data_IF_352981613634
#
_entry.id   IF_352981613634
#
_cell.length_a   1.000
_cell.length_b   1.000
_cell.length_c   1.000
_cell.angle_alpha   90.00
_cell.angle_beta   90.00
_cell.angle_gamma   90.00
#
_symmetry.space_group_name_H-M   'P 1'
#
loop_
_entity.id
_entity.type
_entity.pdbx_description
1 polymer ?
#
# COMPACT_ATOMS: atom_id res chain seq x y z
N UNK A 1 33.68 39.94 -37.15
CA UNK A 1 32.67 40.22 -37.71
C UNK A 1 31.69 38.55 -37.50
N UNK A 2 30.83 38.55 -36.68
CA UNK A 2 30.62 36.92 -36.41
C UNK A 2 31.00 36.27 -35.48
N UNK A 3 29.90 35.89 -33.99
CA UNK A 3 28.82 35.58 -33.66
C UNK A 3 28.23 35.88 -32.22
N UNK A 4 27.02 37.13 -32.30
CA UNK A 4 26.46 37.07 -31.32
C UNK A 4 26.03 35.96 -31.04
N UNK A 5 26.22 34.64 -29.68
CA UNK A 5 25.27 33.69 -28.64
C UNK A 5 23.77 34.20 -28.80
N UNK A 6 23.08 33.46 -28.60
CA UNK A 6 21.60 33.70 -28.20
C UNK A 6 21.27 34.19 -27.27
N UNK A 7 20.86 35.05 -26.63
CA UNK A 7 20.41 35.21 -25.34
C UNK A 7 19.90 34.25 -24.77
N UNK A 8 20.76 33.88 -23.41
CA UNK A 8 20.17 33.53 -22.21
C UNK A 8 18.55 34.42 -21.79
N UNK A 9 17.68 33.81 -22.28
CA UNK A 9 16.51 34.02 -21.56
C UNK A 9 16.17 33.30 -20.70
N UNK A 10 16.41 33.81 -19.26
CA UNK A 10 16.27 33.50 -18.27
C UNK A 10 14.83 33.32 -18.06
N UNK A 11 13.82 32.21 -18.67
CA UNK A 11 12.44 32.51 -18.64
C UNK A 11 12.35 32.02 -16.84
N UNK A 12 12.02 33.07 -16.05
CA UNK A 12 11.04 32.85 -14.94
C UNK A 12 10.10 31.54 -14.68
N UNK A 13 10.89 30.64 -13.73
CA UNK A 13 9.89 29.44 -13.38
C UNK A 13 8.68 29.96 -13.42
N UNK A 14 7.84 29.51 -14.39
CA UNK A 14 6.34 29.41 -14.55
C UNK A 14 5.47 28.51 -13.79
N UNK A 15 4.35 29.25 -13.44
CA UNK A 15 3.65 27.56 -12.59
C UNK A 15 3.62 26.30 -13.19
N UNK A 16 3.55 26.29 -14.15
CA UNK A 16 3.95 25.15 -15.01
C UNK A 16 4.93 24.33 -14.45
N UNK A 17 6.01 24.86 -14.93
CA UNK A 17 7.19 24.60 -14.32
C UNK A 17 7.43 23.58 -12.61
N UNK A 18 6.47 24.70 -12.19
CA UNK A 18 6.61 24.27 -10.67
C UNK A 18 6.13 23.05 -10.31
N UNK A 19 4.79 22.66 -11.37
CA UNK A 19 4.16 21.61 -11.26
C UNK A 19 4.63 20.54 -11.90
N UNK A 20 5.42 20.59 -12.77
CA UNK A 20 6.45 19.69 -13.61
C UNK A 20 7.61 19.16 -12.83
N UNK A 21 8.16 19.66 -11.96
CA UNK A 21 9.08 18.87 -11.15
C UNK A 21 8.22 18.53 -9.88
N UNK A 22 7.30 18.86 -9.18
CA UNK A 22 6.36 18.26 -8.30
C UNK A 22 5.83 16.58 -8.96
N UNK A 23 5.74 16.88 -10.16
CA UNK A 23 5.00 15.31 -10.62
C UNK A 23 6.55 14.70 -11.34
N UNK A 24 7.93 15.31 -11.52
CA UNK A 24 9.01 14.30 -11.36
C UNK A 24 9.41 13.61 -9.58
N UNK A 25 9.25 14.73 -8.78
CA UNK A 25 9.34 14.16 -7.49
C UNK A 25 8.45 13.04 -7.22
N UNK A 26 7.35 13.42 -7.47
CA UNK A 26 6.55 11.83 -6.97
C UNK A 26 6.90 10.31 -7.65
N UNK A 27 7.50 10.83 -8.98
CA UNK A 27 8.09 9.29 -9.63
C UNK A 27 8.82 9.25 -8.75
N UNK A 28 9.83 10.19 -8.81
CA UNK A 28 11.10 9.60 -7.87
C UNK A 28 11.27 8.66 -6.28
N UNK A 29 10.07 9.68 -6.05
CA UNK A 29 9.44 8.98 -4.69
C UNK A 29 8.68 7.42 -5.01
N UNK A 30 7.67 7.56 -5.90
CA UNK A 30 7.24 6.11 -6.25
C UNK A 30 8.28 5.03 -6.52
N UNK A 31 9.44 5.46 -7.21
CA UNK A 31 10.39 4.48 -7.16
C UNK A 31 11.47 4.14 -6.53
N UNK A 32 11.10 4.73 -4.85
CA UNK A 32 12.01 4.70 -3.80
C UNK A 32 10.90 3.71 -3.01
N UNK A 33 9.63 3.33 -3.22
CA UNK A 33 8.54 2.56 -2.69
C UNK A 33 9.27 0.70 -3.65
N UNK A 34 10.34 0.04 -2.58
CA UNK A 34 10.04 -0.94 -2.98
C UNK A 34 8.87 -1.65 -3.20
N UNK A 35 8.66 -2.20 -4.43
CA UNK A 35 8.33 -3.28 -4.95
C UNK A 35 8.59 -4.49 -4.44
N UNK A 36 7.62 -5.03 -4.32
CA UNK A 36 7.27 -6.59 -3.72
C UNK A 36 8.36 -7.19 -4.32
N UNK A 37 8.92 -8.06 -4.02
CA UNK A 37 9.33 -9.58 -4.65
C UNK A 37 7.62 -10.28 -4.78
N UNK A 38 7.30 -11.32 -6.32
CA UNK A 38 6.24 -12.30 -6.50
C UNK A 38 6.46 -13.19 -5.23
N UNK A 39 7.29 -13.40 -4.62
CA UNK A 39 7.65 -14.47 -3.47
C UNK A 39 7.01 -13.66 -2.35
N UNK A 40 7.43 -12.46 -2.26
CA UNK A 40 6.41 -11.68 -0.49
C UNK A 40 5.28 -12.10 -0.72
N UNK A 41 4.50 -11.99 -1.58
CA UNK A 41 2.97 -11.94 -1.61
C UNK A 41 2.27 -12.87 -1.28
N UNK A 42 3.04 -14.16 -1.13
CA UNK A 42 3.00 -15.79 -0.88
C UNK A 42 2.96 -15.51 0.26
N UNK A 43 4.11 -15.12 1.25
CA UNK A 43 4.37 -15.27 2.61
C UNK A 43 2.98 -14.54 3.17
N UNK A 44 2.91 -13.22 2.96
CA UNK A 44 2.15 -12.36 3.36
C UNK A 44 0.46 -12.90 3.29
N UNK A 45 0.42 -13.48 2.56
CA UNK A 45 -0.90 -14.36 2.11
C UNK A 45 -1.04 -15.49 2.98
N UNK A 46 -0.14 -16.49 3.30
CA UNK A 46 -0.21 -17.51 4.64
C UNK A 46 -0.68 -17.41 5.64
N UNK A 47 0.78 -15.86 5.83
CA UNK A 47 0.49 -15.29 7.67
C UNK A 47 -1.07 -15.06 7.89
N UNK A 48 -1.80 -14.08 6.86
CA UNK A 48 -3.25 -13.89 7.10
C UNK A 48 -3.99 -15.19 7.24
N UNK A 49 -3.82 -16.24 6.35
CA UNK A 49 -4.45 -17.33 6.36
C UNK A 49 -4.62 -18.03 8.01
N UNK A 50 -3.17 -18.40 8.56
CA UNK A 50 -2.66 -19.09 9.56
C UNK A 50 -3.54 -18.17 10.65
N UNK A 51 -3.73 -16.85 10.52
CA UNK A 51 -4.40 -15.89 11.73
C UNK A 51 -5.59 -15.87 11.72
N UNK A 52 -6.51 -16.14 10.30
CA UNK A 52 -7.81 -16.46 10.10
C UNK A 52 -8.05 -17.43 10.79
N UNK A 53 -7.50 -18.89 10.37
CA UNK A 53 -7.85 -19.94 10.55
C UNK A 53 -8.11 -20.11 12.04
N UNK A 54 -6.91 -19.80 12.74
CA UNK A 54 -7.19 -19.78 14.09
C UNK A 54 -8.04 -18.65 14.84
N UNK A 55 -8.52 -17.32 14.36
CA UNK A 55 -9.82 -17.36 14.71
C UNK A 55 -11.04 -18.14 14.45
N UNK A 56 -11.24 -18.51 13.36
CA UNK A 56 -12.39 -19.13 13.26
C UNK A 56 -11.98 -20.57 13.84
N UNK A 57 -11.43 -21.56 14.85
CA UNK A 57 -11.25 -22.80 15.26
C UNK A 57 -11.74 -22.04 17.03
N UNK A 58 -11.29 -20.69 17.43
CA UNK A 58 -11.50 -19.99 18.62
C UNK A 58 -13.17 -19.78 18.59
N UNK A 59 -13.66 -18.88 17.59
CA UNK A 59 -15.23 -18.69 17.47
C UNK A 59 -16.18 -19.93 17.39
N UNK A 60 -15.55 -20.75 16.52
CA UNK A 60 -16.07 -22.45 16.28
C UNK A 60 -16.46 -23.20 18.32
N UNK A 61 -15.21 -22.53 18.67
CA UNK A 61 -15.03 -23.38 20.21
C UNK A 61 -15.83 -22.77 20.82
N UNK A 62 -16.12 -21.70 20.93
CA UNK A 62 -16.83 -20.85 21.67
C UNK A 62 -18.36 -21.08 21.16
N UNK A 63 -18.83 -20.93 20.16
CA UNK A 63 -20.14 -21.12 19.02
C UNK A 63 -20.32 -22.71 19.85
N UNK A 64 -19.82 -23.52 19.85
CA UNK A 64 -20.41 -24.72 20.02
C UNK A 64 -20.59 -25.23 22.24
N UNK A 65 -19.86 -24.35 22.88
CA UNK A 65 -19.56 -24.26 24.01
C UNK A 65 -20.64 -23.50 24.42
N UNK A 66 -21.30 -22.39 24.21
CA UNK A 66 -22.05 -21.35 24.50
C UNK A 66 -23.60 -21.97 23.71
N UNK A 67 -23.42 -22.78 22.71
CA UNK A 67 -24.52 -23.22 22.16
C UNK A 67 -25.13 -24.52 22.46
N UNK A 68 -24.28 -25.30 22.89
CA UNK A 68 -25.08 -26.49 23.87
C UNK A 68 -25.43 -25.89 25.75
N UNK A 69 -24.49 -24.79 25.59
CA UNK A 69 -25.15 -24.42 27.44
C UNK A 69 -26.39 -23.37 27.05
N UNK A 70 -26.69 -23.03 25.92
CA UNK A 70 -27.99 -22.37 25.89
C UNK A 70 -28.85 -23.12 26.06
N UNK A 71 -28.49 -24.59 24.72
CA UNK A 71 -29.93 -25.44 24.79
C UNK A 71 -30.04 -26.28 26.25
N UNK A 72 -29.10 -26.56 26.67
CA UNK A 72 -29.60 -26.96 27.96
C UNK A 72 -30.16 -25.90 29.00
N UNK A 73 -29.91 -24.93 29.07
CA UNK A 73 -30.91 -23.65 29.99
C UNK A 73 -31.90 -23.11 29.36
N UNK A 74 -32.34 -22.92 28.17
CA UNK A 74 -33.58 -22.55 27.33
C UNK A 74 -34.15 -23.80 26.51
N UNK A 75 -33.92 -24.91 26.88
CA UNK A 75 -34.77 -26.37 25.80
C UNK A 75 -34.63 -26.99 27.13
#
# INVERSE_FOLDING_TARGET
MAKANESEKSVKPNVFMRIGLFIKQIIDEMRKVVAPTGKEWAGWSVAVFIFVVLLMVVVTAMDFGLGQLALRIFG
#
